data_IF_659213306994
#
_entry.id   IF_659213306994
#
_cell.length_a   1.000
_cell.length_b   1.000
_cell.length_c   1.000
_cell.angle_alpha   90.00
_cell.angle_beta   90.00
_cell.angle_gamma   90.00
#
_symmetry.space_group_name_H-M   'P 1'
#
loop_
_entity.id
_entity.type
_entity.pdbx_description
1 polymer ?
#
# COMPACT_ATOMS: atom_id res chain seq x y z
N UNK A 1 11.41 9.17 19.28
CA UNK A 1 12.28 8.39 18.38
C UNK A 1 13.59 9.90 18.26
N UNK A 2 14.63 9.38 18.48
CA UNK A 2 15.36 9.90 17.87
C UNK A 2 16.38 9.60 16.49
N UNK A 3 17.54 10.55 16.12
CA UNK A 3 18.04 10.16 15.04
C UNK A 3 18.79 8.58 15.57
N UNK A 4 19.43 8.59 16.33
CA UNK A 4 20.58 6.91 16.95
C UNK A 4 19.94 6.18 17.12
N UNK A 5 18.27 6.56 17.52
CA UNK A 5 17.36 5.33 18.23
C UNK A 5 17.05 4.81 16.54
N UNK A 6 16.95 5.78 15.34
CA UNK A 6 16.54 5.40 14.42
C UNK A 6 17.45 4.74 13.52
N UNK A 7 18.55 5.32 13.66
CA UNK A 7 19.42 4.63 13.18
C UNK A 7 20.05 2.99 13.86
N UNK A 8 19.94 3.07 15.12
CA UNK A 8 20.35 1.81 15.84
C UNK A 8 19.29 1.15 15.14
N UNK A 9 17.30 0.81 15.05
CA UNK A 9 16.91 0.06 14.62
C UNK A 9 17.26 -0.08 13.30
N UNK A 10 17.40 0.42 12.20
CA UNK A 10 17.46 0.15 10.41
C UNK A 10 18.77 -0.32 10.44
N UNK A 11 20.05 -0.23 11.01
CA UNK A 11 21.48 -1.14 11.37
C UNK A 11 21.05 -2.21 12.48
N UNK A 12 19.93 -2.33 12.96
CA UNK A 12 20.30 -4.10 14.21
C UNK A 12 20.35 -4.82 12.95
N UNK A 13 21.16 -5.90 13.60
CA UNK A 13 21.45 -7.38 13.56
C UNK A 13 21.06 -8.80 14.53
N UNK A 14 19.70 -8.52 14.94
CA UNK A 14 19.12 -9.26 15.97
C UNK A 14 19.88 -10.58 15.51
N UNK A 15 19.72 -11.05 16.68
CA UNK A 15 20.51 -12.89 16.54
C UNK A 15 19.05 -13.76 17.47
N UNK A 16 19.02 -15.00 16.76
CA UNK A 16 18.28 -16.02 17.10
C UNK A 16 18.19 -16.54 18.61
N UNK A 17 17.71 -17.21 19.35
CA UNK A 17 17.58 -17.51 20.92
C UNK A 17 19.05 -18.70 21.02
N UNK A 18 18.74 -19.38 19.81
CA UNK A 18 19.69 -20.59 19.27
C UNK A 18 21.21 -20.18 18.72
N UNK A 19 21.24 -18.70 18.70
CA UNK A 19 22.75 -17.92 17.64
C UNK A 19 22.41 -18.22 16.61
N UNK A 20 23.02 -17.29 15.29
CA UNK A 20 22.84 -16.65 14.47
C UNK A 20 21.95 -15.38 14.05
N UNK A 21 22.44 -14.90 12.96
CA UNK A 21 22.10 -13.39 12.62
C UNK A 21 20.53 -13.88 11.73
N UNK A 22 19.24 -13.12 12.68
CA UNK A 22 18.27 -13.37 12.06
C UNK A 22 18.24 -12.53 10.52
N UNK A 23 18.10 -12.37 9.41
CA UNK A 23 18.53 -12.31 8.07
C UNK A 23 17.31 -11.57 7.62
N UNK A 24 16.44 -12.15 7.75
CA UNK A 24 15.07 -12.04 7.04
C UNK A 24 14.78 -10.47 8.14
N UNK A 25 15.47 -10.08 9.05
CA UNK A 25 15.29 -8.02 9.58
C UNK A 25 15.44 -7.70 8.34
N UNK A 26 16.95 -8.06 7.71
CA UNK A 26 17.50 -6.30 6.80
C UNK A 26 16.53 -6.40 5.92
N UNK A 27 16.26 -7.86 5.39
CA UNK A 27 15.76 -8.46 4.42
C UNK A 27 14.56 -7.99 3.90
N UNK A 28 13.41 -7.79 4.59
CA UNK A 28 12.11 -7.83 4.76
C UNK A 28 11.77 -6.79 6.08
N UNK A 29 12.19 -6.83 7.19
CA UNK A 29 11.74 -6.55 8.36
C UNK A 29 11.87 -4.49 7.70
N UNK A 30 12.97 -4.46 7.91
CA UNK A 30 13.59 -2.96 8.01
C UNK A 30 13.06 -2.56 6.67
N UNK A 31 13.05 -2.79 5.17
CA UNK A 31 12.59 -2.06 4.28
C UNK A 31 10.78 -2.26 3.94
N UNK A 32 10.23 -2.87 4.82
CA UNK A 32 8.78 -2.51 5.02
C UNK A 32 8.59 -1.44 6.41
N UNK A 33 9.59 -1.47 7.35
CA UNK A 33 9.24 -0.43 8.45
C UNK A 33 9.54 0.98 7.27
N UNK A 34 10.41 1.23 6.87
CA UNK A 34 10.75 1.81 6.34
C UNK A 34 10.02 2.87 5.03
N UNK A 35 9.29 1.78 4.51
CA UNK A 35 8.34 2.21 4.12
C UNK A 35 7.36 2.97 4.53
N UNK A 36 6.77 2.17 5.83
CA UNK A 36 5.48 2.25 7.00
C UNK A 36 5.97 4.10 7.34
N UNK A 37 7.40 4.28 7.81
CA UNK A 37 7.43 5.61 8.36
C UNK A 37 7.37 6.01 7.08
N UNK A 38 7.83 6.45 5.99
CA UNK A 38 8.55 7.45 4.95
C UNK A 38 6.86 7.49 4.83
N UNK A 39 5.88 6.98 4.26
CA UNK A 39 4.10 7.01 4.32
C UNK A 39 3.45 7.40 5.11
N UNK A 40 3.48 7.07 6.59
CA UNK A 40 2.74 7.05 7.35
C UNK A 40 3.14 8.56 9.29
N UNK A 41 4.29 8.29 8.78
CA UNK A 41 4.90 9.58 9.65
C UNK A 41 6.19 10.42 9.07
N UNK A 42 6.01 11.34 8.25
CA UNK A 42 6.90 12.26 7.16
C UNK A 42 7.86 12.60 8.07
N UNK A 43 7.54 12.75 9.41
CA UNK A 43 8.25 13.67 10.08
C UNK A 43 9.75 12.56 10.60
N UNK A 44 9.32 11.62 10.93
CA UNK A 44 10.15 10.89 11.53
C UNK A 44 11.33 9.99 10.10
N UNK A 45 10.48 10.40 8.90
CA UNK A 45 11.22 9.44 7.67
C UNK A 45 13.06 11.39 7.43
N UNK A 46 12.50 12.09 8.17
CA UNK A 46 13.54 13.14 8.08
C UNK A 46 14.73 12.52 8.74
N UNK A 47 14.55 12.24 9.30
CA UNK A 47 15.39 11.51 10.76
C UNK A 47 16.44 10.10 10.11
N UNK A 48 15.55 9.02 8.45
CA UNK A 48 16.34 8.16 8.73
C UNK A 48 17.53 8.32 7.70
N UNK A 49 18.16 7.59 8.20
CA UNK A 49 19.95 7.74 7.69
C UNK A 49 19.77 7.49 6.12
N UNK A 50 20.40 8.15 5.02
CA UNK A 50 20.33 8.40 3.87
C UNK A 50 20.61 6.66 3.11
N UNK A 51 21.47 6.57 3.18
CA UNK A 51 21.74 5.09 3.41
C UNK A 51 20.66 3.92 3.43
N UNK A 52 20.13 4.06 4.77
CA UNK A 52 18.96 3.21 4.70
C UNK A 52 17.88 3.63 4.15
N UNK A 53 16.78 4.49 3.63
CA UNK A 53 16.45 5.28 2.30
C UNK A 53 16.75 4.54 1.38
N UNK A 54 17.68 3.96 0.74
CA UNK A 54 17.70 3.51 -0.45
C UNK A 54 17.19 1.87 -0.53
N UNK A 55 17.33 1.54 0.75
CA UNK A 55 16.61 0.43 1.27
C UNK A 55 15.49 0.07 1.19
N UNK A 56 14.29 1.06 0.71
CA UNK A 56 12.74 1.20 1.03
C UNK A 56 12.41 -0.02 0.00
N UNK A 57 11.88 -0.88 -0.14
CA UNK A 57 11.42 -2.27 -0.80
C UNK A 57 9.63 -1.46 -1.57
N UNK A 58 9.37 -2.01 -2.52
CA UNK A 58 7.96 -2.20 -2.94
C UNK A 58 7.56 -2.94 -2.15
N UNK A 59 6.37 -2.43 -0.84
CA UNK A 59 6.01 -3.34 0.01
C UNK A 59 4.59 -3.74 -1.06
N UNK A 60 4.45 -5.01 -1.16
CA UNK A 60 3.10 -5.68 -1.77
C UNK A 60 2.13 -5.22 -1.07
N UNK A 61 1.00 -4.48 -1.47
CA UNK A 61 -0.33 -3.76 -0.95
C UNK A 61 -1.31 -4.84 -1.21
N UNK A 62 -1.11 -6.12 -1.86
CA UNK A 62 -1.80 -6.57 -2.86
C UNK A 62 -3.11 -7.28 -2.05
N UNK A 63 -4.63 -7.54 -1.95
CA UNK A 63 -5.38 -7.71 -0.07
C UNK A 63 -5.55 -6.94 0.53
N UNK A 64 -4.45 -5.73 0.74
CA UNK A 64 -5.07 -5.08 1.94
C UNK A 64 -6.60 -3.78 0.74
N UNK A 65 -7.62 -3.59 2.36
CA UNK A 65 -8.52 -2.09 1.53
C UNK A 65 -7.91 -0.86 1.82
N UNK A 66 -8.39 -0.26 0.79
CA UNK A 66 -8.39 1.36 1.03
C UNK A 66 -9.28 1.89 0.44
N UNK A 67 -8.90 3.32 0.99
CA UNK A 67 -10.51 4.51 0.36
C UNK A 67 -10.06 4.81 -1.06
N UNK A 68 -10.72 4.57 -2.15
CA UNK A 68 -11.07 3.87 -3.34
C UNK A 68 -10.38 5.79 -3.99
N UNK A 69 -11.20 6.75 -3.29
CA UNK A 69 -11.03 8.31 -3.42
C UNK A 69 -9.09 8.51 -3.63
N UNK A 70 -8.93 7.48 -2.97
CA UNK A 70 -7.44 8.34 -2.36
C UNK A 70 -6.13 7.14 -3.42
N UNK A 71 -6.61 6.22 -3.77
CA UNK A 71 -5.79 5.50 -5.19
C UNK A 71 -5.92 6.05 -6.20
N UNK A 72 -4.95 5.50 -6.59
CA UNK A 72 -4.54 5.30 -8.30
C UNK A 72 -5.65 5.35 -9.05
N UNK A 73 -5.71 6.18 -10.24
CA UNK A 73 -6.62 5.64 -11.64
C UNK A 73 -6.00 4.42 -11.99
N UNK A 74 -6.75 3.24 -12.21
CA UNK A 74 -6.21 2.26 -12.98
C UNK A 74 -7.18 1.24 -12.82
N UNK A 75 -6.81 -0.05 -13.06
CA UNK A 75 -8.12 -1.27 -13.28
C UNK A 75 -8.03 -1.90 -11.55
N UNK A 76 -9.06 -2.13 -11.05
CA UNK A 76 -9.27 -2.89 -10.13
C UNK A 76 -10.21 -3.74 -10.50
N UNK A 77 -9.57 -5.28 -10.21
CA UNK A 77 -10.26 -6.34 -11.07
C UNK A 77 -10.92 -6.36 -12.10
N UNK A 78 -12.22 -6.19 -12.58
CA UNK A 78 -13.15 -6.29 -14.01
C UNK A 78 -13.03 -4.40 -14.17
N UNK A 79 -13.07 -3.50 -13.36
CA UNK A 79 -13.25 -2.19 -13.44
C UNK A 79 -12.23 -1.69 -13.42
N UNK A 80 -12.17 -0.27 -14.28
CA UNK A 80 -11.39 0.67 -14.50
C UNK A 80 -11.89 1.81 -13.29
N UNK A 81 -10.92 2.24 -12.72
CA UNK A 81 -11.30 3.56 -11.75
C UNK A 81 -10.65 4.68 -12.49
N UNK A 82 -11.20 5.96 -12.72
CA UNK A 82 -10.46 7.09 -14.15
C UNK A 82 -10.12 7.90 -12.43
N UNK A 83 -10.31 7.89 -11.28
CA UNK A 83 -10.10 9.32 -10.10
C UNK A 83 -11.47 9.64 -9.83
N UNK A 84 -12.97 9.28 -10.08
CA UNK A 84 -14.13 9.80 -9.95
C UNK A 84 -15.24 8.65 -10.28
N UNK A 85 -15.34 7.67 -11.08
CA UNK A 85 -16.35 6.76 -11.26
C UNK A 85 -15.59 5.86 -11.36
N UNK A 86 -16.12 4.54 -11.43
CA UNK A 86 -15.62 2.70 -11.75
C UNK A 86 -16.42 2.52 -13.26
N UNK A 87 -16.03 2.18 -14.34
CA UNK A 87 -16.18 2.05 -15.36
C UNK A 87 -16.22 0.34 -15.70
N UNK A 88 -16.99 -0.19 -16.06
CA UNK A 88 -16.64 -1.78 -16.64
C UNK A 88 -17.69 -2.33 -17.59
N UNK A 89 -17.13 -3.20 -18.64
CA UNK A 89 -17.81 -3.96 -19.68
C UNK A 89 -19.17 -4.63 -18.45
N UNK A 90 -19.97 -5.17 -19.46
CA UNK A 90 -21.15 -6.57 -19.72
C UNK A 90 -20.71 -7.10 -18.18
N UNK A 91 -20.98 -6.82 -17.30
CA UNK A 91 -21.07 -7.34 -15.90
C UNK A 91 -22.24 -8.16 -16.13
N UNK A 92 -22.33 -9.73 -15.96
CA UNK A 92 -23.37 -10.75 -15.60
C UNK A 92 -23.66 -10.82 -14.33
N UNK A 93 -24.64 -9.13 -13.60
CA UNK A 93 -24.60 -9.39 -12.61
C UNK A 93 -26.21 -9.72 -12.32
N UNK A 94 -26.61 -10.51 -11.66
CA UNK A 94 -28.02 -11.05 -11.02
C UNK A 94 -28.65 -9.76 -10.88
N UNK A 95 -27.65 -8.79 -10.30
CA UNK A 95 -28.45 -7.38 -9.81
C UNK A 95 -28.64 -6.37 -10.66
N UNK A 96 -28.35 -6.63 -11.79
CA UNK A 96 -28.26 -5.17 -12.70
C UNK A 96 -30.11 -5.70 -13.05
N UNK A 97 -30.71 -4.37 -13.70
CA UNK A 97 -32.51 -4.41 -13.61
C UNK A 97 -32.23 -5.08 -15.55
N UNK A 98 -31.54 -4.52 -16.12
CA UNK A 98 -31.54 -5.65 -17.64
C UNK A 98 -29.89 -5.56 -17.87
N UNK A 99 -30.14 -6.51 -18.94
CA UNK A 99 -28.20 -6.38 -19.81
C UNK A 99 -28.19 -4.92 -20.41
N UNK A 100 -26.36 -5.05 -19.59
CA UNK A 100 -26.03 -3.84 -20.07
C UNK A 100 -24.54 -4.21 -20.86
N UNK A 101 -23.92 -3.16 -22.02
CA UNK A 101 -22.82 -3.50 -22.26
C UNK A 101 -22.12 -2.69 -21.58
N UNK A 102 -22.22 -1.44 -20.87
CA UNK A 102 -21.33 -0.84 -20.30
C UNK A 102 -21.83 -0.38 -18.83
N UNK A 103 -21.39 -0.10 -17.78
CA UNK A 103 -21.49 0.51 -16.43
C UNK A 103 -20.88 1.15 -15.88
N UNK A 104 -20.71 2.20 -15.26
CA UNK A 104 -20.71 3.27 -14.70
C UNK A 104 -21.30 3.87 -13.74
N UNK A 105 -20.38 3.24 -12.24
CA UNK A 105 -20.59 3.73 -10.54
C UNK A 105 -19.92 4.99 -10.42
N UNK A 106 -20.80 5.69 -9.08
CA UNK A 106 -20.38 6.47 -9.31
C UNK A 106 -20.30 6.32 -7.47
N UNK A 107 -18.72 5.96 -6.57
CA UNK A 107 -18.63 5.62 -5.48
C UNK A 107 -19.27 7.20 -4.61
N UNK A 108 -19.68 6.67 -3.23
CA UNK A 108 -20.04 6.99 -2.62
C UNK A 108 -18.53 7.77 -1.83
N UNK A 109 -18.06 8.86 -1.17
CA UNK A 109 -17.09 9.33 0.28
C UNK A 109 -16.95 7.90 0.96
N UNK A 110 -15.74 8.15 1.17
CA UNK A 110 -15.22 6.84 1.92
C UNK A 110 -15.85 5.12 1.41
N UNK A 111 -15.73 5.01 0.13
CA UNK A 111 -15.82 3.98 -0.41
C UNK A 111 -14.63 3.32 -0.36
N UNK A 112 -14.77 1.81 0.01
CA UNK A 112 -13.76 1.13 0.37
C UNK A 112 -13.49 0.31 -1.00
N UNK A 113 -11.84 0.25 -1.57
CA UNK A 113 -12.01 -1.37 -2.21
C UNK A 113 -10.62 -1.94 -1.97
N UNK A 114 -10.62 -3.25 -2.44
CA UNK A 114 -9.53 -4.12 -2.38
C UNK A 114 -8.60 -4.01 -3.76
N UNK A 115 -7.33 -3.45 -2.84
CA UNK A 115 -5.90 -3.79 -4.11
C UNK A 115 -5.70 -4.25 -4.52
N UNK A 116 -5.68 -5.43 -5.54
CA UNK A 116 -5.52 -5.83 -6.74
C UNK A 116 -3.62 -5.90 -7.20
N UNK A 117 -2.93 -4.74 -7.18
CA UNK A 117 -1.99 -4.06 -8.06
C UNK A 117 -1.32 -3.43 -7.49
N UNK A 118 -0.33 -3.17 -7.07
CA UNK A 118 0.77 -1.86 -6.41
C UNK A 118 0.58 -1.15 -7.03
N UNK A 119 0.42 -0.56 -8.54
CA UNK A 119 0.39 0.19 -9.54
C UNK A 119 -0.67 1.23 -8.76
N UNK A 120 -1.52 0.68 -7.85
CA UNK A 120 -2.85 1.07 -7.53
C UNK A 120 -2.89 2.15 -6.18
N UNK A 121 -1.63 2.19 -5.51
CA UNK A 121 -1.54 2.89 -4.58
C UNK A 121 -0.40 4.28 -4.92
N UNK A 122 -0.87 4.82 -4.11
CA UNK A 122 -0.31 6.20 -4.40
C UNK A 122 0.42 7.07 -2.69
N UNK A 123 1.21 7.58 -2.59
CA UNK A 123 2.09 8.25 -1.43
C UNK A 123 0.16 8.95 -0.52
N UNK A 124 -1.00 9.16 -1.31
CA UNK A 124 -2.20 9.96 -0.88
C UNK A 124 -2.78 8.88 -0.32
N UNK A 125 -3.08 7.53 -0.72
CA UNK A 125 -3.30 6.13 -0.44
C UNK A 125 -3.68 5.83 0.90
N UNK A 126 -4.62 6.02 1.53
CA UNK A 126 -5.77 5.47 2.88
C UNK A 126 -5.68 4.17 3.31
N UNK A 127 -5.26 3.24 3.99
CA UNK A 127 -5.53 2.17 4.39
C UNK A 127 -6.53 1.91 5.53
N UNK A 128 -7.32 0.77 5.29
CA UNK A 128 -8.67 0.64 6.19
C UNK A 128 -8.44 -0.36 7.14
N UNK A 129 -7.61 -1.08 7.00
CA UNK A 129 -7.01 -2.19 7.59
C UNK A 129 -6.82 -2.14 9.22
#
# INVERSE_FOLDING_TARGET
MTPEMMASIVNGKPTAMMGGVITSYQQESVPRFLEDVRRNYPELWKIVPEDAKARVQSTDYTGRKAVLETCAPGKFGNWVWDGKTLSGGAVNSLMLPAEAEHIVLTPKSGATIKITENSQVTDATVFVD
#
